data_IF_964617833788
#
_entry.id   IF_964617833788
#
_cell.length_a   1.000
_cell.length_b   1.000
_cell.length_c   1.000
_cell.angle_alpha   90.00
_cell.angle_beta   90.00
_cell.angle_gamma   90.00
#
_symmetry.space_group_name_H-M   'P 1'
#
loop_
_entity.id
_entity.type
_entity.pdbx_description
1 polymer ?
#
# COMPACT_ATOMS: atom_id res chain seq x y z
N UNK A 1 -37.48 -39.89 -28.76
CA UNK A 1 -36.28 -39.74 -29.40
C UNK A 1 -35.52 -37.96 -28.71
N UNK A 2 -35.60 -37.80 -27.60
CA UNK A 2 -34.72 -38.14 -26.60
C UNK A 2 -33.43 -37.42 -26.99
N UNK A 3 -32.91 -36.17 -26.17
CA UNK A 3 -31.88 -35.77 -25.34
C UNK A 3 -32.03 -34.12 -25.74
N UNK A 4 -32.24 -33.59 -24.21
CA UNK A 4 -31.84 -33.28 -22.93
C UNK A 4 -31.08 -31.71 -23.17
N UNK A 5 -31.81 -31.06 -22.56
CA UNK A 5 -31.13 -29.73 -22.09
C UNK A 5 -29.97 -30.02 -20.62
N UNK A 6 -28.71 -28.90 -21.39
CA UNK A 6 -28.02 -28.95 -20.48
C UNK A 6 -28.14 -27.62 -19.55
N UNK A 7 -28.03 -28.13 -18.54
CA UNK A 7 -28.02 -26.99 -17.10
C UNK A 7 -26.75 -26.79 -17.54
N UNK A 8 -26.09 -25.17 -17.82
CA UNK A 8 -25.51 -24.33 -18.01
C UNK A 8 -25.41 -23.87 -16.29
N UNK A 9 -25.35 -24.44 -15.36
CA UNK A 9 -24.62 -24.24 -13.38
C UNK A 9 -23.76 -23.27 -13.79
N UNK A 10 -23.87 -21.89 -12.78
CA UNK A 10 -22.33 -21.05 -12.62
C UNK A 10 -21.42 -22.24 -12.49
N UNK A 11 -20.11 -21.52 -12.90
CA UNK A 11 -18.85 -21.90 -12.44
C UNK A 11 -19.04 -21.39 -11.39
N UNK A 12 -18.78 -21.90 -10.17
CA UNK A 12 -18.05 -21.93 -8.86
C UNK A 12 -17.01 -21.15 -9.14
N UNK A 13 -16.32 -20.33 -9.22
CA UNK A 13 -14.73 -19.85 -8.40
C UNK A 13 -15.19 -19.73 -7.09
N UNK A 14 -15.50 -20.69 -6.37
CA UNK A 14 -15.16 -20.71 -5.08
C UNK A 14 -13.54 -20.46 -5.14
N UNK A 15 -13.11 -20.07 -4.47
CA UNK A 15 -12.17 -20.24 -3.26
C UNK A 15 -11.40 -18.65 -2.56
N UNK A 16 -12.26 -17.47 -2.84
CA UNK A 16 -12.13 -16.31 -1.89
C UNK A 16 -12.80 -15.46 -0.79
N UNK A 17 -13.96 -16.04 -0.33
CA UNK A 17 -14.97 -15.91 0.27
C UNK A 17 -14.87 -16.43 1.77
N UNK A 18 -13.87 -17.19 2.18
CA UNK A 18 -13.83 -18.03 3.47
C UNK A 18 -11.90 -17.51 3.93
N UNK A 19 -11.96 -16.70 4.43
CA UNK A 19 -11.09 -16.73 5.93
C UNK A 19 -10.75 -15.18 6.32
N UNK A 20 -11.50 -14.88 7.20
CA UNK A 20 -10.87 -13.93 8.32
C UNK A 20 -9.64 -14.20 8.62
N UNK A 21 -8.51 -13.53 7.73
CA UNK A 21 -6.78 -13.65 8.06
C UNK A 21 -6.82 -12.73 9.20
N UNK A 22 -6.78 -12.38 10.09
CA UNK A 22 -6.50 -12.05 11.00
C UNK A 22 -5.36 -11.43 11.08
N UNK A 23 -4.54 -10.37 11.00
CA UNK A 23 -3.42 -9.55 11.17
C UNK A 23 -2.51 -10.82 12.07
N UNK A 24 -1.87 -11.63 11.69
CA UNK A 24 -1.02 -12.71 12.47
C UNK A 24 0.52 -12.14 12.43
N UNK A 25 0.86 -11.38 13.38
CA UNK A 25 2.11 -10.53 14.11
C UNK A 25 2.24 -11.12 15.17
N UNK A 26 3.68 -12.03 15.14
CA UNK A 26 4.39 -12.25 16.83
C UNK A 26 4.76 -11.14 17.17
N UNK A 27 4.83 -11.11 18.68
CA UNK A 27 5.09 -9.86 19.73
C UNK A 27 6.23 -9.79 18.70
N UNK A 28 7.44 -10.37 18.50
CA UNK A 28 8.61 -10.19 17.93
C UNK A 28 8.98 -8.99 16.99
N UNK A 29 8.00 -9.72 15.73
CA UNK A 29 7.45 -8.71 14.66
C UNK A 29 6.96 -7.44 14.59
N UNK A 30 5.98 -7.08 15.65
CA UNK A 30 5.67 -6.10 16.10
C UNK A 30 6.48 -5.15 16.35
N UNK A 31 7.20 -5.76 17.27
CA UNK A 31 8.44 -4.86 17.80
C UNK A 31 9.42 -4.70 16.82
N UNK A 32 9.44 -5.47 15.77
CA UNK A 32 10.77 -4.66 14.59
C UNK A 32 9.90 -4.27 13.72
N UNK A 33 8.94 -3.90 13.10
CA UNK A 33 8.48 -3.00 12.92
C UNK A 33 8.04 -1.38 13.43
N UNK A 34 8.08 -1.61 14.62
CA UNK A 34 7.84 -0.29 15.41
C UNK A 34 9.28 0.45 15.63
N UNK A 35 10.25 -0.46 16.27
CA UNK A 35 11.66 -0.28 15.70
C UNK A 35 12.59 0.56 14.57
N UNK A 36 11.83 -0.19 13.46
CA UNK A 36 12.59 -0.02 12.24
C UNK A 36 11.56 1.18 11.68
N UNK A 37 10.41 1.83 11.69
CA UNK A 37 9.54 2.68 11.48
C UNK A 37 10.24 3.76 12.21
N UNK A 38 10.48 3.65 13.45
CA UNK A 38 10.62 4.52 14.36
C UNK A 38 12.50 5.48 14.05
N UNK A 39 13.27 4.18 13.03
CA UNK A 39 14.85 4.25 13.15
C UNK A 39 14.53 4.72 11.43
N UNK A 40 13.74 4.46 10.31
CA UNK A 40 13.37 4.99 9.02
C UNK A 40 13.03 6.40 8.92
N UNK A 41 11.96 6.98 9.70
CA UNK A 41 11.23 7.89 10.08
C UNK A 41 12.50 8.53 10.13
N UNK A 42 13.14 8.53 11.22
CA UNK A 42 14.02 9.59 11.76
C UNK A 42 15.39 9.98 10.54
N UNK A 43 15.73 8.80 9.57
CA UNK A 43 16.33 8.76 8.66
C UNK A 43 15.87 9.94 7.35
N UNK A 44 14.45 9.73 7.26
CA UNK A 44 14.00 10.14 5.66
C UNK A 44 12.83 10.84 6.08
N UNK A 45 11.85 11.37 5.26
CA UNK A 45 10.83 11.39 4.71
C UNK A 45 10.00 10.25 3.98
N UNK A 46 9.67 9.08 4.83
CA UNK A 46 9.24 8.11 4.10
C UNK A 46 7.92 8.38 3.19
N UNK A 47 6.71 9.12 3.46
CA UNK A 47 5.72 9.63 2.64
C UNK A 47 6.62 10.20 0.65
N UNK A 48 7.26 11.14 1.71
CA UNK A 48 8.52 11.74 -0.12
C UNK A 48 8.68 10.76 -0.35
N UNK A 49 9.77 9.93 0.23
CA UNK A 49 10.53 9.06 -0.72
C UNK A 49 9.45 7.98 -1.59
N UNK A 50 8.50 7.34 -0.90
CA UNK A 50 6.83 6.82 -1.24
C UNK A 50 6.58 7.40 -2.94
N UNK A 51 6.24 8.38 -2.74
CA UNK A 51 5.97 9.51 -3.99
C UNK A 51 6.61 10.01 -4.86
N UNK A 52 7.94 10.14 -4.39
CA UNK A 52 9.12 9.67 -5.36
C UNK A 52 9.08 9.00 -6.33
N UNK A 53 9.14 7.74 -5.51
CA UNK A 53 9.42 6.52 -5.98
C UNK A 53 8.39 5.91 -7.19
N UNK A 54 7.10 6.23 -6.71
CA UNK A 54 5.66 5.93 -7.35
C UNK A 54 5.75 6.90 -8.63
N UNK A 55 6.14 8.29 -8.94
CA UNK A 55 6.39 9.26 -9.79
C UNK A 55 7.53 8.73 -10.87
N UNK A 56 7.99 8.26 -10.21
CA UNK A 56 9.12 7.18 -11.28
C UNK A 56 9.05 5.99 -11.63
N UNK A 57 7.69 5.16 -11.09
CA UNK A 57 7.43 4.00 -11.98
C UNK A 57 6.37 4.21 -13.00
N UNK A 58 6.93 4.24 -14.16
CA UNK A 58 5.98 4.18 -15.15
C UNK A 58 5.03 3.01 -15.35
N UNK A 59 4.86 2.11 -14.51
CA UNK A 59 4.05 0.63 -14.70
C UNK A 59 2.61 1.57 -14.02
N UNK A 60 2.62 2.60 -13.05
CA UNK A 60 1.72 3.53 -12.00
C UNK A 60 1.16 4.11 -13.34
N UNK A 61 -0.12 4.77 -13.08
CA UNK A 61 -0.99 6.00 -13.20
C UNK A 61 -1.34 6.84 -12.42
N UNK A 62 0.11 6.73 -11.42
CA UNK A 62 0.27 7.87 -10.04
C UNK A 62 0.41 9.17 -10.38
N UNK A 63 0.86 9.88 -11.28
CA UNK A 63 1.71 10.71 -12.37
C UNK A 63 -0.20 11.45 -12.67
N UNK A 64 -0.03 10.97 -13.55
CA UNK A 64 -1.49 11.12 -14.15
C UNK A 64 -2.85 11.58 -13.63
N UNK A 65 -2.69 10.63 -12.07
CA UNK A 65 -3.69 11.20 -11.16
C UNK A 65 -3.18 12.40 -10.30
N UNK A 66 -1.90 12.79 -9.92
CA UNK A 66 -1.32 13.77 -9.42
C UNK A 66 -1.83 14.91 -10.37
N UNK A 67 -1.59 15.00 -11.84
CA UNK A 67 -1.89 15.88 -12.74
C UNK A 67 -3.27 16.03 -12.63
N UNK A 68 -4.37 15.85 -12.39
CA UNK A 68 -5.48 15.52 -12.83
C UNK A 68 -6.19 16.16 -11.70
N UNK A 69 -5.36 16.30 -10.65
CA UNK A 69 -6.10 16.60 -9.23
C UNK A 69 -5.37 17.74 -8.99
N UNK A 70 -4.59 18.06 -9.63
CA UNK A 70 -3.21 19.40 -8.97
C UNK A 70 -3.65 20.76 -10.06
N UNK A 71 -4.00 20.17 -11.33
CA UNK A 71 -4.07 20.97 -12.63
C UNK A 71 -3.50 21.32 -13.16
N UNK A 72 -1.47 20.71 -12.90
CA UNK A 72 -0.69 21.24 -12.59
C UNK A 72 0.02 20.15 -13.52
N UNK A 73 0.50 20.39 -14.96
CA UNK A 73 1.29 19.34 -15.66
C UNK A 73 2.76 18.87 -14.74
N UNK A 74 3.55 17.96 -14.33
CA UNK A 74 4.52 17.28 -14.30
C UNK A 74 5.28 16.94 -15.59
N UNK A 75 6.80 17.81 -15.19
CA UNK A 75 7.76 17.56 -16.10
C UNK A 75 8.26 16.17 -16.60
N UNK A 76 8.63 15.93 -17.49
CA UNK A 76 9.39 14.65 -18.12
C UNK A 76 10.85 14.90 -16.90
N UNK A 77 10.91 13.95 -15.93
CA UNK A 77 12.25 13.95 -14.84
C UNK A 77 12.14 13.03 -14.26
N UNK A 78 12.99 12.22 -13.57
CA UNK A 78 13.34 11.85 -12.15
C UNK A 78 12.82 12.54 -10.90
N UNK A 79 12.10 12.20 -10.08
CA UNK A 79 11.40 13.04 -9.09
C UNK A 79 12.05 12.70 -7.50
N UNK A 80 12.93 13.72 -7.13
CA UNK A 80 12.98 13.34 -5.64
C UNK A 80 12.56 13.41 -5.03
N UNK A 81 12.52 12.92 -3.59
CA UNK A 81 11.48 13.37 -1.87
C UNK A 81 11.63 14.80 -1.99
N UNK A 82 12.82 15.61 -2.15
CA UNK A 82 12.63 16.95 -2.53
C UNK A 82 11.94 17.72 -3.60
N UNK A 83 11.77 17.02 -4.42
CA UNK A 83 11.10 17.81 -5.19
C UNK A 83 9.39 17.76 -5.20
N UNK A 84 8.98 16.43 -4.53
CA UNK A 84 8.19 16.06 -3.73
C UNK A 84 7.72 17.37 -2.71
N UNK A 85 8.33 17.56 -2.18
CA UNK A 85 8.26 18.55 -1.18
C UNK A 85 8.21 20.12 -1.71
N UNK A 86 8.41 20.08 -2.84
CA UNK A 86 7.74 21.59 -3.59
C UNK A 86 6.74 21.44 -4.25
N UNK A 87 5.96 20.36 -4.23
CA UNK A 87 4.44 20.34 -4.77
C UNK A 87 3.58 20.24 -3.92
N UNK A 88 3.12 20.58 -3.61
CA UNK A 88 1.86 21.06 -2.41
C UNK A 88 1.17 19.73 -2.72
N UNK A 89 0.59 19.29 -3.75
CA UNK A 89 -0.67 18.23 -3.88
C UNK A 89 0.34 16.54 -3.51
N UNK A 90 1.65 16.49 -3.90
CA UNK A 90 2.50 15.47 -3.95
C UNK A 90 2.90 15.22 -2.71
N UNK A 91 3.36 16.34 -1.55
CA UNK A 91 3.62 16.59 -0.54
C UNK A 91 2.49 16.66 0.81
N UNK A 92 1.63 16.95 0.45
CA UNK A 92 -0.09 16.49 0.37
C UNK A 92 -0.47 15.01 0.59
N UNK A 93 -0.27 14.70 -0.30
CA UNK A 93 -0.23 12.71 -0.41
C UNK A 93 1.13 12.57 0.63
N UNK A 94 2.10 12.80 0.18
CA UNK A 94 3.15 12.28 1.20
C UNK A 94 2.86 12.54 2.63
N UNK A 95 2.68 13.07 3.15
CA UNK A 95 1.85 13.65 4.83
C UNK A 95 0.79 12.76 4.87
N UNK A 96 0.24 12.46 4.28
CA UNK A 96 -0.99 11.18 4.16
C UNK A 96 -0.35 9.95 4.56
N UNK A 97 0.20 9.27 4.03
CA UNK A 97 1.12 8.57 4.12
C UNK A 97 1.88 8.32 5.26
N UNK A 98 2.49 9.38 5.87
CA UNK A 98 3.61 9.70 7.23
C UNK A 98 2.19 9.27 8.48
N UNK A 99 1.26 10.07 8.24
CA UNK A 99 0.46 9.99 9.32
C UNK A 99 -0.68 9.10 9.16
N UNK A 100 -0.89 7.89 8.36
CA UNK A 100 -1.60 7.03 8.26
C UNK A 100 -0.44 5.75 8.97
N UNK A 101 1.12 5.67 8.13
CA UNK A 101 1.47 4.07 8.73
C UNK A 101 1.56 5.35 10.52
N UNK A 102 1.82 5.97 10.88
CA UNK A 102 2.40 6.52 11.91
C UNK A 102 0.96 5.89 12.85
N UNK A 103 -0.25 6.16 12.69
CA UNK A 103 -1.33 5.97 13.35
C UNK A 103 -1.85 4.40 13.27
N UNK A 104 -1.18 3.73 12.47
CA UNK A 104 -1.48 2.28 12.20
C UNK A 104 -0.19 1.83 12.69
N UNK A 105 0.61 1.96 13.27
CA UNK A 105 1.89 1.40 14.01
C UNK A 105 1.63 1.22 15.36
N UNK A 106 1.17 3.02 15.78
CA UNK A 106 1.11 3.16 17.22
C UNK A 106 0.11 2.08 17.60
N UNK A 107 -0.52 1.19 16.69
CA UNK A 107 -1.74 0.27 17.41
C UNK A 107 -0.83 -0.83 17.97
N UNK A 108 0.10 -1.51 16.83
CA UNK A 108 0.71 -2.74 17.31
C UNK A 108 1.19 -3.27 18.39
N UNK A 109 1.35 -2.03 19.53
CA UNK A 109 1.17 -2.25 20.97
C UNK A 109 -0.22 -2.85 21.53
N UNK A 110 -1.45 -2.71 21.15
CA UNK A 110 -2.29 -2.60 21.47
C UNK A 110 -2.75 -4.26 21.90
N UNK A 111 -3.88 -5.09 22.13
CA UNK A 111 -4.38 -6.02 22.34
C UNK A 111 -5.23 -6.38 21.10
N UNK A 112 -5.74 -5.24 20.82
CA UNK A 112 -6.87 -5.35 19.53
C UNK A 112 -6.23 -5.07 18.41
N UNK A 113 -5.23 -5.05 18.23
CA UNK A 113 -4.18 -4.16 17.32
C UNK A 113 -4.76 -4.12 15.36
N UNK A 114 -5.00 -5.69 15.26
CA UNK A 114 -5.36 -6.11 14.35
C UNK A 114 -6.32 -5.26 13.75
N UNK A 115 -7.65 -5.63 14.89
CA UNK A 115 -9.35 -4.61 14.50
C UNK A 115 -9.12 -3.29 14.17
N UNK A 116 -8.07 -2.59 15.32
CA UNK A 116 -7.65 -1.07 14.96
C UNK A 116 -7.45 -0.92 13.76
N UNK A 117 -5.90 -1.66 13.29
CA UNK A 117 -5.77 -1.59 11.88
C UNK A 117 -6.55 -1.75 10.86
N UNK A 118 -7.29 -2.87 10.65
CA UNK A 118 -8.39 -3.33 9.71
C UNK A 118 -9.31 -2.28 9.81
N UNK A 119 -10.17 -1.50 10.82
CA UNK A 119 -11.10 -0.35 10.94
C UNK A 119 -10.25 0.70 10.28
N UNK A 120 -8.81 1.19 10.76
CA UNK A 120 -8.48 2.57 9.69
C UNK A 120 -7.95 1.96 8.26
N UNK A 121 -7.38 1.04 8.02
CA UNK A 121 -7.16 0.34 6.39
C UNK A 121 -8.65 0.49 5.59
N UNK A 122 -9.63 -0.20 6.14
CA UNK A 122 -11.13 0.12 5.82
C UNK A 122 -11.52 1.40 5.11
N UNK A 123 -11.56 2.42 6.61
CA UNK A 123 -12.01 4.00 6.09
C UNK A 123 -11.21 4.67 5.09
N UNK A 124 -9.28 4.22 5.14
CA UNK A 124 -8.57 4.64 4.28
C UNK A 124 -9.70 4.19 2.38
N UNK A 125 -9.39 2.84 2.44
CA UNK A 125 -10.04 2.28 1.10
C UNK A 125 -11.24 3.25 0.95
N UNK A 126 -12.17 3.36 1.66
CA UNK A 126 -13.49 3.73 1.32
C UNK A 126 -13.36 6.03 1.29
N UNK A 127 -12.17 5.99 2.09
CA UNK A 127 -12.09 7.66 1.62
C UNK A 127 -11.45 7.77 -0.44
N UNK A 128 -10.65 6.71 -0.37
CA UNK A 128 -9.84 6.48 -1.69
C UNK A 128 -11.01 6.61 -3.11
N UNK A 129 -12.10 5.78 -2.46
CA UNK A 129 -13.35 5.71 -3.65
C UNK A 129 -14.16 6.78 -3.74
N UNK A 130 -14.37 7.64 -2.27
CA UNK A 130 -14.99 9.23 -2.38
C UNK A 130 -14.16 10.02 -2.98
N UNK A 131 -12.88 9.97 -3.07
CA UNK A 131 -11.61 11.05 -3.64
C UNK A 131 -11.57 10.68 -4.87
N UNK A 132 -12.49 9.91 -6.04
CA UNK A 132 -12.64 9.50 -7.27
C UNK A 132 -11.59 8.95 -7.97
N UNK A 133 -10.42 8.27 -6.85
CA UNK A 133 -8.96 7.25 -7.19
C UNK A 133 -9.35 6.37 -7.91
N UNK A 134 -9.25 5.90 -9.26
CA UNK A 134 -9.34 5.24 -9.76
C UNK A 134 -7.66 4.25 -10.29
N UNK A 135 -7.72 3.56 -9.08
CA UNK A 135 -6.45 2.57 -8.47
C UNK A 135 -6.95 1.25 -9.34
N UNK A 136 -5.97 0.59 -10.22
CA UNK A 136 -6.31 -0.61 -10.82
C UNK A 136 -5.12 -1.55 -10.09
N UNK A 137 -5.75 -2.93 -10.24
CA UNK A 137 -4.97 -3.89 -9.54
C UNK A 137 -3.01 -3.36 -9.51
N UNK A 138 -2.95 -3.36 -10.68
CA UNK A 138 -0.99 -2.86 -10.69
C UNK A 138 -0.75 -1.95 -9.69
N UNK A 139 -1.69 -0.60 -9.55
CA UNK A 139 -1.29 0.35 -9.18
C UNK A 139 -1.11 -0.22 -6.97
N UNK A 140 -1.67 -1.04 -7.03
CA UNK A 140 -1.83 -1.26 -5.30
C UNK A 140 -0.46 -2.34 -5.05
N UNK A 141 0.11 -3.12 -6.06
CA UNK A 141 0.84 -3.77 -5.62
C UNK A 141 2.57 -3.16 -5.97
N UNK A 142 2.36 -1.65 -6.86
CA UNK A 142 3.54 -0.67 -7.01
C UNK A 142 3.54 -0.01 -5.81
N UNK A 143 2.57 0.38 -4.96
CA UNK A 143 2.78 1.06 -3.48
C UNK A 143 3.01 0.40 -2.48
N UNK A 144 2.60 -1.05 -2.32
CA UNK A 144 3.45 -1.91 -1.79
C UNK A 144 5.16 -1.84 -1.87
N UNK A 145 5.15 -1.87 -3.16
CA UNK A 145 6.45 -2.21 -3.62
C UNK A 145 7.45 -0.79 -3.26
N UNK A 146 6.56 0.01 -4.00
CA UNK A 146 7.70 1.42 -3.32
C UNK A 146 7.93 1.72 -1.60
N UNK A 147 6.64 1.31 -1.18
CA UNK A 147 6.59 1.28 0.44
C UNK A 147 7.69 0.86 0.77
N UNK A 148 7.87 -0.71 0.55
CA UNK A 148 8.90 -1.41 1.41
C UNK A 148 10.15 -1.10 0.72
N UNK A 149 10.66 -0.49 -0.24
CA UNK A 149 12.21 0.04 -1.14
C UNK A 149 12.05 1.42 0.17
N UNK A 150 11.28 1.84 0.26
CA UNK A 150 11.06 3.16 0.73
C UNK A 150 11.97 3.26 2.32
N UNK A 151 11.01 2.28 3.17
CA UNK A 151 11.80 1.58 4.43
C UNK A 151 13.28 1.36 4.35
N UNK A 152 13.30 0.45 3.53
CA UNK A 152 14.61 -0.28 3.47
C UNK A 152 15.78 0.63 3.42
N UNK A 153 15.48 1.23 2.20
CA UNK A 153 16.24 2.10 1.87
C UNK A 153 17.27 3.45 2.73
N UNK A 154 16.13 4.13 3.70
CA UNK A 154 16.01 4.57 5.04
C UNK A 154 16.97 3.60 5.69
N UNK A 155 16.20 2.87 5.68
CA UNK A 155 17.11 1.38 7.12
C UNK A 155 18.63 1.42 6.60
N UNK A 156 18.99 1.39 5.68
CA UNK A 156 20.33 0.49 4.77
C UNK A 156 21.26 2.33 4.40
N UNK A 157 20.13 3.51 4.72
CA UNK A 157 20.76 4.56 4.21
C UNK A 157 21.72 4.46 2.32
N UNK A 158 20.85 3.73 1.74
CA UNK A 158 21.48 3.31 -0.13
C UNK A 158 19.86 3.72 -0.32
N UNK A 159 20.10 4.97 -1.02
CA UNK A 159 18.50 5.14 -2.00
C UNK A 159 18.23 4.02 -2.98
N UNK A 160 19.22 3.21 -3.66
CA UNK A 160 19.31 1.72 -4.72
C UNK A 160 18.98 1.20 -4.04
N UNK A 161 19.05 0.79 -3.09
CA UNK A 161 18.10 -0.33 -2.28
C UNK A 161 16.61 -1.05 -2.49
N UNK A 162 16.79 -2.21 -3.14
CA UNK A 162 15.74 -2.46 -3.34
C UNK A 162 15.58 -4.13 -2.85
N UNK A 163 13.96 -4.51 -2.30
CA UNK A 163 13.82 -5.56 -1.76
C UNK A 163 13.03 -6.43 -3.01
N UNK A 164 13.92 -8.10 -3.18
CA UNK A 164 13.09 -8.73 -4.48
C UNK A 164 12.16 -10.02 -3.85
N UNK A 165 11.01 -9.36 -4.33
CA UNK A 165 9.46 -9.95 -4.02
C UNK A 165 9.13 -11.02 -4.69
N UNK A 166 9.63 -11.02 -6.38
CA UNK A 166 9.11 -11.75 -7.32
C UNK A 166 10.62 -11.85 -8.19
N UNK A 167 11.70 -13.03 -8.50
CA UNK A 167 11.77 -13.68 -9.36
C UNK A 167 13.18 -12.54 -10.07
N UNK A 168 13.01 -11.77 -10.36
CA UNK A 168 14.19 -10.41 -10.87
C UNK A 168 15.15 -10.28 -10.12
N UNK A 169 16.09 -10.85 -10.03
CA UNK A 169 17.44 -10.59 -9.30
C UNK A 169 18.20 -9.17 -9.46
N UNK A 170 17.68 -7.81 -8.35
CA UNK A 170 18.61 -6.36 -8.08
C UNK A 170 18.90 -6.98 -6.88
N UNK A 171 20.28 -6.62 -6.27
CA UNK A 171 20.92 -6.44 -4.75
C UNK A 171 20.15 -6.40 -3.64
N UNK A 172 20.53 -7.86 -3.10
CA UNK A 172 19.78 -8.28 -1.84
C UNK A 172 20.94 -7.36 -0.80
N UNK A 173 20.50 -6.23 0.05
CA UNK A 173 21.48 -5.89 0.74
C UNK A 173 20.98 -6.04 2.43
N UNK A 174 21.88 -6.27 3.41
CA UNK A 174 21.60 -6.46 4.41
C UNK A 174 20.45 -6.17 5.78
N UNK A 175 19.34 -6.11 4.73
CA UNK A 175 17.97 -5.76 5.82
C UNK A 175 17.89 -7.19 6.29
N UNK A 176 17.71 -7.25 8.06
CA UNK A 176 17.39 -8.78 8.17
C UNK A 176 15.73 -9.19 7.82
N UNK A 177 15.97 -10.41 7.36
CA UNK A 177 14.94 -11.16 6.64
C UNK A 177 13.96 -11.13 7.77
N UNK A 178 13.72 -11.66 9.01
CA UNK A 178 12.85 -11.34 9.37
C UNK A 178 12.12 -9.80 9.23
N UNK A 179 12.70 -8.98 9.59
CA UNK A 179 12.29 -6.87 9.39
C UNK A 179 11.27 -7.15 8.44
N UNK A 180 12.05 -7.78 7.08
CA UNK A 180 11.27 -7.47 5.78
C UNK A 180 10.04 -8.45 5.54
N UNK A 181 10.05 -9.48 6.29
CA UNK A 181 8.58 -10.51 6.11
C UNK A 181 7.91 -9.81 7.06
N UNK A 182 8.13 -9.24 8.62
CA UNK A 182 7.18 -8.53 9.18
C UNK A 182 6.30 -7.55 8.59
N UNK A 183 7.17 -6.81 7.70
CA UNK A 183 7.11 -5.77 6.75
C UNK A 183 6.00 -6.05 5.79
N UNK A 184 6.14 -6.86 4.87
CA UNK A 184 5.66 -7.56 4.07
C UNK A 184 4.02 -7.99 4.90
N UNK A 185 3.99 -9.07 5.56
CA UNK A 185 2.50 -8.95 6.68
C UNK A 185 1.63 -7.91 6.74
N UNK A 186 2.88 -7.09 7.48
CA UNK A 186 1.54 -5.81 7.64
C UNK A 186 1.36 -5.14 6.68
N UNK A 187 2.12 -4.66 5.23
CA UNK A 187 1.47 -3.67 4.50
C UNK A 187 0.72 -4.57 3.47
N UNK A 188 0.55 -6.05 3.18
CA UNK A 188 -0.04 -6.66 2.69
C UNK A 188 -1.57 -6.66 3.43
N UNK A 189 -1.33 -6.55 4.53
CA UNK A 189 -2.65 -6.96 5.49
C UNK A 189 -3.35 -5.80 5.09
N UNK A 190 -3.04 -4.35 5.53
CA UNK A 190 -3.39 -3.09 5.11
C UNK A 190 -3.97 -2.66 3.61
N UNK A 191 -3.12 -3.04 2.56
CA UNK A 191 -4.12 -3.58 1.14
C UNK A 191 -4.79 -4.09 1.29
N UNK A 192 -4.92 -5.37 1.49
CA UNK A 192 -6.12 -6.39 1.22
C UNK A 192 -7.24 -5.38 2.18
N UNK A 193 -6.86 -5.01 3.40
CA UNK A 193 -8.58 -4.44 3.94
C UNK A 193 -8.87 -2.82 2.96
N UNK A 194 -7.89 -2.57 2.55
CA UNK A 194 -7.85 -1.16 1.87
C UNK A 194 -8.86 -1.34 1.15
N UNK A 195 -8.28 -2.65 0.06
CA UNK A 195 -9.16 -3.14 -0.84
C UNK A 195 -10.72 -3.51 -0.55
N UNK A 196 -10.90 -4.07 0.31
CA UNK A 196 -12.20 -4.25 1.05
C UNK A 196 -12.85 -2.78 1.33
N UNK A 197 -12.65 -2.13 1.98
CA UNK A 197 -13.17 -0.58 2.24
C UNK A 197 -13.18 0.39 0.95
N UNK A 198 -12.44 -0.06 -0.21
CA UNK A 198 -12.81 0.64 -1.29
C UNK A 198 -14.27 0.00 -1.97
N UNK A 199 -13.94 -1.25 -1.99
CA UNK A 199 -14.85 -2.28 -2.81
C UNK A 199 -16.39 -1.76 -1.92
N UNK A 200 -16.59 -1.80 -0.99
CA UNK A 200 -17.90 -1.51 0.31
C UNK A 200 -18.59 -0.55 0.14
N UNK A 201 -17.89 0.56 -0.30
CA UNK A 201 -18.22 1.82 -0.70
C UNK A 201 -18.66 2.13 -2.00
N UNK A 202 -18.24 1.43 -2.87
CA UNK A 202 -18.06 1.41 -4.43
C UNK A 202 -20.19 0.71 -4.76
N UNK A 203 -19.46 -0.41 -3.78
CA UNK A 203 -21.32 -1.21 -4.15
C UNK A 203 -22.39 -0.55 -3.40
N UNK A 204 -22.04 0.60 -2.18
CA UNK A 204 -22.83 0.95 -1.68
C UNK A 204 -23.51 2.45 -2.63
N UNK A 205 -22.91 2.81 -3.24
CA UNK A 205 -22.78 3.92 -4.29
C UNK A 205 -23.75 3.62 -4.87
N UNK A 206 -23.21 2.50 -5.73
CA UNK A 206 -24.02 2.20 -7.02
C UNK A 206 -25.64 1.11 -6.89
N UNK A 207 -25.39 0.94 -5.57
CA UNK A 207 -27.66 0.77 -5.35
C UNK A 207 -28.15 1.71 -4.69
N UNK A 208 -27.76 2.90 -4.97
CA UNK A 208 -27.87 4.13 -5.10
C UNK A 208 -28.75 4.75 -5.99
N UNK A 209 -28.64 4.81 -7.06
CA UNK A 209 -28.79 4.91 -8.66
C UNK A 209 -29.70 3.92 -9.23
#
# INVERSE_FOLDING_TARGET
>A
MAARVANGSPMVEADEASNCRSMNLTAAERQHICRSWEKASSQADIGCELVARLLNDNRTRFRALLECKSGNLLGSGNYTPEDVNKMARARSVASGVNTFFNKAISKLNDENYADEIQTLSLQLGAMHFRMKVWFQAENWLCVKNCLLESVVAALTKDPKASYALCGASKRVLNVDKSVTQAWFKFVQFIIQNMKKGFLAEALNADGQR
#
